data_IF_311204464103
#
_entry.id   IF_311204464103
#
_cell.length_a   1.000
_cell.length_b   1.000
_cell.length_c   1.000
_cell.angle_alpha   90.00
_cell.angle_beta   90.00
_cell.angle_gamma   90.00
#
_symmetry.space_group_name_H-M   'P 1'
#
loop_
_entity.id
_entity.type
_entity.pdbx_description
1 polymer ?
#
# COMPACT_ATOMS: atom_id res chain seq x y z
N UNK A 1 -11.24 10.86 -36.33
CA UNK A 1 -12.23 10.72 -35.32
C UNK A 1 -11.89 11.36 -33.65
N UNK A 2 -12.55 12.60 -32.94
CA UNK A 2 -12.32 12.91 -32.35
C UNK A 2 -11.65 11.92 -30.84
N UNK A 3 -10.75 11.96 -30.47
CA UNK A 3 -10.42 11.51 -29.09
C UNK A 3 -11.54 11.09 -28.19
N UNK A 4 -12.01 10.29 -27.93
CA UNK A 4 -13.06 9.91 -26.52
C UNK A 4 -12.37 9.13 -25.48
N UNK A 5 -12.36 9.71 -24.35
CA UNK A 5 -11.88 9.16 -23.25
C UNK A 5 -12.66 7.57 -23.09
N UNK A 6 -11.84 6.47 -22.75
CA UNK A 6 -12.65 5.20 -22.73
C UNK A 6 -12.03 4.53 -21.34
N UNK A 7 -11.78 5.21 -20.42
CA UNK A 7 -11.30 4.82 -19.60
C UNK A 7 -12.15 3.94 -18.35
N UNK A 8 -12.37 3.46 -17.79
CA UNK A 8 -13.06 2.89 -16.77
C UNK A 8 -12.73 3.54 -15.33
N UNK A 9 -13.47 3.34 -13.98
CA UNK A 9 -13.70 3.79 -13.00
C UNK A 9 -12.84 2.43 -12.05
N UNK A 10 -11.93 1.73 -12.65
CA UNK A 10 -11.61 0.59 -12.08
C UNK A 10 -9.82 0.85 -12.31
N UNK A 11 -9.09 1.25 -11.04
CA UNK A 11 -7.50 1.72 -10.88
C UNK A 11 -6.53 0.84 -9.74
N UNK A 12 -5.24 0.65 -10.38
CA UNK A 12 -4.44 0.17 -9.18
C UNK A 12 -3.29 1.80 -9.15
N UNK A 13 -2.95 1.20 -7.52
CA UNK A 13 -1.77 1.84 -7.27
C UNK A 13 -1.25 1.54 -6.06
N UNK A 14 0.12 1.52 -5.63
CA UNK A 14 1.35 0.94 -5.19
C UNK A 14 1.51 1.80 -3.75
N UNK A 15 0.98 2.02 -2.61
CA UNK A 15 1.57 2.55 -1.11
C UNK A 15 3.03 2.23 -1.16
N UNK A 16 3.74 3.39 -0.86
CA UNK A 16 5.13 3.82 -0.86
C UNK A 16 5.02 3.24 0.97
N UNK A 17 6.40 2.08 1.09
CA UNK A 17 6.84 1.59 2.31
C UNK A 17 5.99 0.19 2.20
N UNK A 18 5.60 -0.50 1.38
CA UNK A 18 5.24 -2.02 1.95
C UNK A 18 3.69 -2.33 2.47
N UNK A 19 3.74 -3.54 2.20
CA UNK A 19 2.02 -3.95 2.38
C UNK A 19 1.49 -3.42 3.73
N UNK A 20 2.45 -2.60 4.91
CA UNK A 20 1.88 -2.62 6.47
C UNK A 20 1.25 -0.89 6.02
N UNK A 21 2.08 -0.13 4.58
CA UNK A 21 1.42 1.35 4.25
C UNK A 21 0.23 1.29 3.76
N UNK A 22 -0.03 -0.14 2.87
CA UNK A 22 -1.42 -0.02 2.39
C UNK A 22 -2.05 -0.68 2.87
N UNK A 23 -2.07 -1.00 4.19
CA UNK A 23 -3.03 -1.60 5.05
C UNK A 23 -3.53 -0.52 6.18
N UNK A 24 -2.73 0.13 6.20
CA UNK A 24 -2.73 1.52 7.50
C UNK A 24 -3.96 2.53 6.14
N UNK A 25 -3.37 2.62 5.01
CA UNK A 25 -4.10 3.46 4.27
C UNK A 25 -5.51 2.79 3.98
N UNK A 26 -5.62 1.67 3.79
CA UNK A 26 -7.19 0.84 3.57
C UNK A 26 -7.96 1.18 4.25
N UNK A 27 -6.89 1.08 5.85
CA UNK A 27 -7.98 1.33 7.21
C UNK A 27 -8.26 2.76 7.35
N UNK A 28 -7.24 3.49 6.77
CA UNK A 28 -8.09 5.05 7.04
C UNK A 28 -9.32 5.78 6.21
N UNK A 29 -9.50 5.16 5.58
CA UNK A 29 -10.84 5.58 4.43
C UNK A 29 -11.94 5.08 4.92
N UNK A 30 -12.63 6.34 5.26
CA UNK A 30 -14.33 7.01 5.69
C UNK A 30 -15.42 6.96 5.10
N UNK A 31 -15.01 7.07 3.55
CA UNK A 31 -15.56 7.36 2.68
C UNK A 31 -15.94 5.75 1.56
N UNK A 32 -14.93 5.51 1.15
CA UNK A 32 -14.11 4.51 0.39
C UNK A 32 -14.76 3.16 1.07
N UNK A 33 -15.27 2.38 0.80
CA UNK A 33 -15.77 0.75 1.27
C UNK A 33 -14.77 -0.43 1.23
N UNK A 34 -14.27 -0.87 2.16
CA UNK A 34 -13.62 -2.03 1.58
C UNK A 34 -14.21 -3.52 1.55
N UNK A 35 -14.35 -3.45 0.32
CA UNK A 35 -15.11 -4.61 -0.47
C UNK A 35 -14.42 -5.17 -1.95
N UNK A 36 -14.47 -6.73 -1.83
CA UNK A 36 -13.74 -7.41 -3.19
C UNK A 36 -15.20 -7.25 -4.50
N UNK A 37 -15.99 -6.63 -4.40
CA UNK A 37 -16.83 -6.35 -5.45
C UNK A 37 -16.39 -4.96 -6.19
N UNK A 38 -16.91 -5.51 -7.81
CA UNK A 38 -16.64 -4.07 -8.45
C UNK A 38 -17.97 -3.57 -8.98
N UNK A 39 -17.85 -2.52 -9.85
CA UNK A 39 -18.84 -1.40 -10.36
C UNK A 39 -20.11 -0.98 -9.32
N UNK A 40 -20.04 -0.43 -8.11
CA UNK A 40 -21.10 -0.19 -7.60
C UNK A 40 -21.18 1.46 -7.42
N UNK A 41 -22.30 1.96 -7.25
CA UNK A 41 -22.54 2.93 -7.22
C UNK A 41 -21.85 3.59 -6.01
N UNK A 42 -21.15 2.69 -5.52
CA UNK A 42 -20.36 3.39 -3.64
C UNK A 42 -19.01 3.12 -4.03
N UNK A 43 -17.69 3.73 -3.95
CA UNK A 43 -16.86 3.71 -4.06
C UNK A 43 -16.12 2.54 -3.16
N UNK A 44 -15.03 1.30 -3.95
CA UNK A 44 -14.84 0.41 -3.03
C UNK A 44 -13.45 0.28 -3.43
N UNK A 45 -12.22 -0.06 -2.50
CA UNK A 45 -11.07 -0.67 -2.58
C UNK A 45 -10.91 -1.92 -1.56
N UNK A 46 -9.96 -2.58 -2.11
CA UNK A 46 -9.05 -4.20 -1.53
C UNK A 46 -7.61 -3.89 -2.00
N UNK A 47 -6.97 -4.92 -1.11
CA UNK A 47 -5.46 -4.80 -1.34
C UNK A 47 -5.76 -6.60 -2.25
N UNK A 48 -5.32 -6.64 -3.53
CA UNK A 48 -5.72 -8.02 -4.30
C UNK A 48 -5.14 -9.35 -3.94
N UNK A 49 -3.99 -8.53 -3.21
CA UNK A 49 -2.68 -9.71 -2.68
C UNK A 49 -3.12 -10.54 -1.38
N UNK A 50 -4.02 -9.80 -1.09
CA UNK A 50 -4.71 -10.12 0.88
C UNK A 50 -6.47 -10.99 0.76
N UNK A 51 -7.02 -10.38 -0.69
CA UNK A 51 -8.41 -11.13 -0.66
C UNK A 51 -8.35 -11.75 -2.38
N UNK A 52 -8.97 -11.08 -3.38
CA UNK A 52 -8.86 -11.67 -4.53
C UNK A 52 -8.13 -12.64 -5.32
N UNK A 53 -6.53 -12.32 -4.67
CA UNK A 53 -5.70 -13.45 -5.49
C UNK A 53 -4.61 -13.70 -4.44
N UNK A 54 -5.66 -14.09 -3.32
CA UNK A 54 -4.70 -14.73 -2.13
C UNK A 54 -4.65 -16.20 -2.09
N UNK A 55 -5.29 -16.40 -2.95
CA UNK A 55 -5.03 -18.46 -3.63
C UNK A 55 -4.00 -18.64 -4.28
N UNK A 56 -3.57 -17.93 -5.37
CA UNK A 56 -2.63 -17.86 -6.04
C UNK A 56 -0.90 -17.96 -5.50
N UNK A 57 -0.94 -17.69 -4.31
CA UNK A 57 0.34 -17.82 -3.31
C UNK A 57 1.33 -16.64 -3.76
N UNK A 58 2.46 -16.43 -3.15
CA UNK A 58 3.27 -15.53 -3.37
C UNK A 58 4.59 -15.70 -4.90
N UNK A 59 4.47 -16.97 -5.78
CA UNK A 59 4.96 -16.71 -6.69
C UNK A 59 3.94 -16.61 -7.70
N UNK A 60 3.02 -16.99 -8.13
CA UNK A 60 2.17 -16.54 -8.75
C UNK A 60 1.40 -15.15 -8.44
N UNK A 61 1.34 -14.66 -7.30
CA UNK A 61 1.04 -13.01 -7.43
C UNK A 61 2.56 -12.25 -8.26
N UNK A 62 3.56 -12.51 -7.64
CA UNK A 62 5.05 -12.43 -8.22
C UNK A 62 4.41 -12.00 -10.06
N UNK A 63 4.38 -13.17 -10.18
CA UNK A 63 4.22 -13.25 -11.92
C UNK A 63 3.44 -12.47 -12.38
N UNK A 64 1.86 -12.55 -11.78
CA UNK A 64 1.09 -11.43 -12.36
C UNK A 64 1.10 -10.26 -11.85
N UNK A 65 2.11 -9.73 -11.25
CA UNK A 65 2.89 -8.70 -10.88
C UNK A 65 1.63 -7.39 -9.94
N UNK A 66 1.00 -9.06 -9.08
CA UNK A 66 0.67 -8.88 -7.96
C UNK A 66 0.91 -8.07 -6.80
N UNK A 67 1.75 -7.02 -6.22
CA UNK A 67 2.32 -6.98 -4.88
C UNK A 67 1.69 -6.89 -3.57
N UNK A 68 2.02 -6.83 -2.22
CA UNK A 68 1.70 -6.44 -1.23
C UNK A 68 1.08 -5.09 -1.00
N UNK A 69 1.78 -4.44 -1.84
CA UNK A 69 0.95 -2.84 -1.71
C UNK A 69 0.40 -2.66 -2.51
N UNK A 70 -0.31 -3.29 -3.26
CA UNK A 70 -1.52 -2.39 -4.20
C UNK A 70 -2.56 -2.19 -3.71
N UNK A 71 -3.22 -1.19 -3.66
CA UNK A 71 -4.60 -1.03 -3.49
C UNK A 71 -5.40 -1.35 -4.94
N UNK A 72 -6.43 -1.67 -5.14
CA UNK A 72 -7.42 -1.72 -5.99
C UNK A 72 -8.25 -0.96 -5.92
N UNK A 73 -9.01 0.61 -6.41
CA UNK A 73 -9.87 1.07 -6.06
C UNK A 73 -10.72 0.84 -7.28
N UNK A 74 -11.93 0.91 -7.23
CA UNK A 74 -13.37 1.36 -7.87
C UNK A 74 -13.97 2.60 -7.59
N UNK A 75 -13.92 3.48 -8.25
CA UNK A 75 -14.63 4.76 -7.49
C UNK A 75 -16.39 4.78 -8.26
N UNK A 76 -17.16 5.07 -7.56
CA UNK A 76 -18.52 5.15 -7.54
C UNK A 76 -18.59 6.15 -8.32
N UNK A 77 -20.52 6.67 -7.17
CA UNK A 77 -21.00 7.80 -7.84
C UNK A 77 -20.87 8.44 -7.07
N UNK A 78 -19.99 8.81 -6.05
CA UNK A 78 -19.73 10.02 -5.31
C UNK A 78 -19.16 11.31 -5.36
N UNK A 79 -19.41 12.17 -5.10
CA UNK A 79 -19.13 13.82 -5.70
C UNK A 79 -17.46 13.47 -5.81
N UNK A 80 -16.49 13.30 -6.81
CA UNK A 80 -15.30 13.36 -6.97
C UNK A 80 -14.50 14.34 -5.81
N UNK A 81 -14.56 15.34 -5.67
CA UNK A 81 -13.57 15.93 -4.62
C UNK A 81 -14.18 14.99 -3.28
N UNK A 82 -14.87 14.78 -2.68
CA UNK A 82 -15.13 13.67 -1.31
C UNK A 82 -14.36 12.47 -1.75
N UNK A 83 -14.33 11.81 -2.85
CA UNK A 83 -13.30 10.53 -2.65
C UNK A 83 -12.30 10.91 -2.86
N UNK A 84 -11.49 12.10 -3.59
CA UNK A 84 -10.24 12.76 -3.58
C UNK A 84 -9.77 13.08 -1.98
N UNK A 85 -10.46 13.65 -1.14
CA UNK A 85 -10.85 14.18 0.28
C UNK A 85 -10.41 12.98 0.87
N UNK A 86 -11.15 11.65 0.77
CA UNK A 86 -10.78 10.46 1.80
C UNK A 86 -9.61 9.63 1.49
N UNK A 87 -8.99 9.95 0.05
CA UNK A 87 -7.84 9.69 -0.21
C UNK A 87 -6.83 10.62 0.46
N UNK A 88 -6.57 11.82 0.06
CA UNK A 88 -6.02 12.44 0.53
C UNK A 88 -5.42 12.17 2.30
N UNK A 89 -6.77 12.09 3.12
CA UNK A 89 -6.94 12.27 4.73
C UNK A 89 -6.30 10.54 4.77
N UNK A 90 -6.30 9.89 4.19
CA UNK A 90 -6.44 8.30 4.71
C UNK A 90 -4.60 8.51 4.05
N UNK A 91 -4.00 9.18 3.34
CA UNK A 91 -2.43 8.99 2.94
C UNK A 91 -2.14 9.94 3.83
N UNK A 92 -2.36 11.17 4.12
CA UNK A 92 -1.52 11.72 4.83
C UNK A 92 -1.71 11.21 6.73
N UNK A 93 -2.96 10.73 6.92
CA UNK A 93 -2.74 10.05 8.69
C UNK A 93 -1.58 8.64 8.51
N UNK A 94 -1.55 7.85 6.89
CA UNK A 94 -0.53 7.22 7.22
C UNK A 94 0.87 7.39 7.23
N UNK A 95 1.01 8.82 6.56
CA UNK A 95 2.07 9.07 6.61
C UNK A 95 2.76 10.19 8.17
N UNK A 96 1.62 10.23 8.73
CA UNK A 96 1.94 10.78 10.22
C UNK A 96 2.35 9.83 11.05
N UNK A 97 2.02 8.54 11.10
CA UNK A 97 1.78 7.20 11.36
C UNK A 97 3.35 6.88 11.39
N UNK A 98 3.89 6.74 10.25
CA UNK A 98 5.21 6.59 10.10
C UNK A 98 6.38 7.25 10.16
N UNK A 99 5.96 8.57 10.64
CA UNK A 99 7.32 9.62 10.80
C UNK A 99 6.99 9.37 12.54
N UNK A 100 5.86 9.11 12.95
CA UNK A 100 6.23 9.08 14.94
C UNK A 100 6.85 7.80 15.14
N UNK A 101 6.36 6.88 14.23
CA UNK A 101 7.10 5.52 14.42
C UNK A 101 8.87 5.72 14.17
N UNK A 102 9.44 6.37 13.28
CA UNK A 102 10.90 6.76 13.03
C UNK A 102 11.45 7.58 13.71
N UNK A 103 10.63 8.49 14.17
CA UNK A 103 11.26 9.35 15.78
C UNK A 103 11.21 8.92 16.91
N UNK A 104 10.85 7.62 17.29
CA UNK A 104 11.12 6.45 18.43
C UNK A 104 11.64 5.18 18.09
N UNK A 105 12.76 5.12 17.02
CA UNK A 105 13.39 4.47 16.72
C UNK A 105 14.88 5.07 17.41
N UNK A 106 15.46 4.84 18.68
CA UNK A 106 17.10 5.69 18.60
C UNK A 106 18.00 5.01 17.80
N UNK A 107 18.72 5.34 17.19
CA UNK A 107 19.98 4.79 16.42
C UNK A 107 20.88 3.97 17.40
N UNK A 108 20.63 2.33 17.40
CA UNK A 108 21.60 1.34 17.82
C UNK A 108 22.82 2.28 17.26
N UNK A 109 23.38 2.02 18.36
CA UNK A 109 24.97 1.96 18.31
C UNK A 109 25.79 0.98 18.04
N UNK A 110 26.10 0.63 16.35
CA UNK A 110 27.14 -0.75 16.28
C UNK A 110 28.23 -0.55 17.40
N UNK A 111 28.45 -1.25 18.02
CA UNK A 111 29.85 -1.27 18.51
C UNK A 111 30.25 -2.02 17.60
N UNK A 112 30.98 -1.76 16.69
CA UNK A 112 32.24 -2.23 16.28
C UNK A 112 33.48 -3.20 17.00
N UNK A 113 32.60 -4.67 16.92
CA UNK A 113 33.90 -5.71 17.69
C UNK A 113 35.03 -5.22 17.16
N UNK A 114 36.19 -4.89 17.42
CA UNK A 114 37.82 -5.53 17.04
C UNK A 114 38.11 -6.70 16.33
N UNK A 115 38.06 -7.21 15.08
CA UNK A 115 38.86 -8.55 14.64
C UNK A 115 40.11 -9.04 15.85
N UNK A 116 39.99 -10.05 15.94
CA UNK A 116 40.78 -10.66 16.61
C UNK A 116 42.75 -11.22 15.91
N UNK A 117 43.11 -10.72 16.27
CA UNK A 117 44.61 -10.66 15.98
C UNK A 117 45.14 -12.30 15.91
N UNK A 118 44.66 -13.18 14.98
CA UNK A 118 45.44 -14.23 14.83
C UNK A 118 47.24 -14.80 15.02
N UNK A 119 47.64 -14.88 16.35
CA UNK A 119 49.05 -15.10 16.18
C UNK A 119 49.14 -16.41 15.52
N UNK A 120 50.28 -16.60 14.54
CA UNK A 120 50.64 -17.70 14.28
C UNK A 120 52.21 -17.86 13.82
N UNK A 121 53.30 -18.35 14.03
CA UNK A 121 54.61 -18.69 13.58
C UNK A 121 55.23 -19.08 12.19
N UNK A 122 55.93 -18.18 12.26
CA UNK A 122 57.43 -18.95 11.70
C UNK A 122 58.18 -17.75 11.81
#
# INVERSE_FOLDING_TARGET
GAPVNRYGHLMGFCVRGGPGNARLVLDELQLTWRATDLGRIKSVATIPAISTHQQQGEEGRKLAHIPGNLIRLCVGGEHPDDVIADLDQALHKMRARVTLSAAGSSPDTEIFEPEETSTAET
#
